data_IF_534525032999
#
_entry.id   IF_534525032999
#
_cell.length_a   1.000
_cell.length_b   1.000
_cell.length_c   1.000
_cell.angle_alpha   90.00
_cell.angle_beta   90.00
_cell.angle_gamma   90.00
#
_symmetry.space_group_name_H-M   'P 1'
#
loop_
_entity.id
_entity.type
_entity.pdbx_description
1 polymer ?
#
# COMPACT_ATOMS: atom_id res chain seq x y z
N UNK A 1 -3.44 8.97 -2.23
CA UNK A 1 -2.55 8.79 -1.30
C UNK A 1 -2.27 10.41 -0.26
N UNK A 2 -3.41 10.94 0.62
CA UNK A 2 -3.07 11.47 1.73
C UNK A 2 -1.92 10.38 2.30
N UNK A 3 -1.67 11.42 3.51
CA UNK A 3 -0.69 11.51 4.56
C UNK A 3 -1.76 10.49 5.54
N UNK A 4 -2.73 9.85 5.81
CA UNK A 4 -3.44 9.32 6.89
C UNK A 4 -3.88 8.09 6.13
N UNK A 5 -3.98 8.07 4.63
CA UNK A 5 -3.88 6.80 3.58
C UNK A 5 -2.57 5.95 3.59
N UNK A 6 -1.34 6.81 3.06
CA UNK A 6 -0.51 6.20 3.50
C UNK A 6 0.39 5.90 4.64
N UNK A 7 0.35 6.47 5.63
CA UNK A 7 0.57 5.96 6.93
C UNK A 7 -0.22 4.13 7.00
N UNK A 8 -1.80 4.39 6.62
CA UNK A 8 -2.39 2.73 6.75
C UNK A 8 -1.91 1.85 6.29
N UNK A 9 -1.38 2.12 4.74
CA UNK A 9 -0.77 1.60 3.94
C UNK A 9 0.32 0.60 3.91
N UNK A 10 1.09 1.67 4.82
CA UNK A 10 2.65 1.23 5.76
C UNK A 10 2.28 0.34 6.78
N UNK A 11 1.78 0.04 7.56
CA UNK A 11 1.17 0.12 8.66
C UNK A 11 0.65 -1.84 8.12
N UNK A 12 -0.05 -1.56 7.00
CA UNK A 12 -1.20 -2.83 6.24
C UNK A 12 -0.08 -3.85 5.47
N UNK A 13 1.10 -2.77 5.10
CA UNK A 13 2.39 -3.25 4.42
C UNK A 13 2.99 -4.45 5.20
N UNK A 14 3.04 -3.96 6.36
CA UNK A 14 4.19 -4.44 7.60
C UNK A 14 3.25 -6.02 8.45
N UNK A 15 1.91 -5.49 8.80
CA UNK A 15 1.37 -6.56 9.27
C UNK A 15 0.63 -7.79 7.97
N UNK A 16 0.70 -7.37 6.79
CA UNK A 16 0.08 -8.85 6.00
C UNK A 16 1.34 -8.84 4.88
N UNK A 17 2.16 -8.22 5.12
CA UNK A 17 3.44 -8.03 3.83
C UNK A 17 2.89 -7.37 2.24
N UNK A 18 3.80 -7.19 1.21
CA UNK A 18 3.77 -6.86 0.33
C UNK A 18 3.00 -7.67 -0.62
N UNK A 19 2.45 -8.69 -0.91
CA UNK A 19 1.47 -9.44 -1.95
C UNK A 19 0.15 -9.08 -1.27
N UNK A 20 -0.63 -8.78 0.19
CA UNK A 20 -1.48 -9.12 0.59
C UNK A 20 -2.81 -7.92 0.38
N UNK A 21 -2.73 -7.39 -1.04
CA UNK A 21 -3.54 -6.33 -1.73
C UNK A 21 -5.10 -6.28 -1.34
N UNK A 22 -5.27 -6.78 -1.03
CA UNK A 22 -7.17 -7.21 -0.57
C UNK A 22 -7.22 -6.76 0.98
N UNK A 23 -5.99 -7.15 1.38
CA UNK A 23 -6.49 -7.19 3.05
C UNK A 23 -5.44 -5.84 3.17
N UNK A 24 -4.77 -5.34 2.56
CA UNK A 24 -4.40 -4.29 2.54
C UNK A 24 -5.47 -2.35 2.22
N UNK A 25 -6.32 -3.17 1.18
CA UNK A 25 -7.11 -2.04 0.56
C UNK A 25 -8.10 -2.33 1.57
N UNK A 26 -8.68 -3.15 2.64
CA UNK A 26 -9.86 -3.37 3.51
C UNK A 26 -9.44 -2.13 4.72
N UNK A 27 -8.03 -2.32 4.83
CA UNK A 27 -7.26 -1.68 5.76
C UNK A 27 -7.23 -0.07 5.75
N UNK A 28 -7.12 0.05 4.41
CA UNK A 28 -7.18 1.56 4.23
C UNK A 28 -8.29 2.27 3.85
N UNK A 29 -9.31 1.38 3.59
CA UNK A 29 -10.88 1.74 3.49
C UNK A 29 -11.14 2.48 2.44
N UNK A 30 -10.14 3.49 1.67
CA UNK A 30 -10.76 4.18 0.83
C UNK A 30 -9.85 4.26 -0.69
N UNK A 31 -9.31 2.77 -0.40
CA UNK A 31 -8.52 2.49 -1.73
C UNK A 31 -9.21 1.47 -2.05
N UNK A 32 -8.80 0.97 -3.56
CA UNK A 32 -9.30 -0.31 -4.07
C UNK A 32 -7.86 -1.23 -4.04
N UNK A 33 -8.12 -3.05 -4.30
CA UNK A 33 -6.79 -3.42 -4.23
C UNK A 33 -6.18 -3.05 -5.57
N UNK A 34 -6.95 -2.80 -6.74
CA UNK A 34 -6.04 -2.23 -7.94
C UNK A 34 -5.27 -1.26 -7.50
N UNK A 35 -5.65 -0.22 -6.91
CA UNK A 35 -5.62 1.04 -6.67
C UNK A 35 -3.80 0.84 -5.80
N UNK A 36 -4.04 -0.19 -4.77
CA UNK A 36 -2.92 -0.21 -3.79
C UNK A 36 -2.05 -1.14 -4.46
N UNK A 37 -2.51 -1.75 -5.62
CA UNK A 37 -1.03 -2.80 -6.35
C UNK A 37 -0.46 -1.26 -6.96
N UNK A 38 -1.19 -0.25 -7.65
CA UNK A 38 -0.57 0.31 -8.35
C UNK A 38 0.38 1.45 -7.64
N UNK A 39 0.16 1.52 -6.40
CA UNK A 39 0.78 2.45 -5.89
C UNK A 39 2.36 1.73 -5.04
N UNK A 40 2.01 0.71 -4.14
CA UNK A 40 2.79 -0.39 -4.43
C UNK A 40 4.18 -0.62 -5.21
N UNK A 41 3.37 -0.50 -6.31
CA UNK A 41 4.63 -1.11 -7.91
C UNK A 41 5.68 0.53 -7.68
N UNK A 42 4.78 1.63 -7.34
CA UNK A 42 6.05 3.38 -7.73
C UNK A 42 6.42 3.14 -6.33
N UNK A 43 5.69 2.69 -5.46
CA UNK A 43 6.19 2.86 -4.32
C UNK A 43 8.26 2.22 -3.83
N UNK A 44 7.50 0.84 -4.10
CA UNK A 44 8.91 0.00 -4.07
C UNK A 44 9.68 0.32 -5.43
N UNK A 45 9.14 0.58 -6.73
CA UNK A 45 10.34 1.10 -7.38
C UNK A 45 10.89 2.33 -6.94
N UNK A 46 10.48 3.17 -6.37
CA UNK A 46 11.30 4.69 -5.55
C UNK A 46 12.37 4.06 -4.43
N UNK A 47 12.22 2.86 -4.12
CA UNK A 47 12.96 2.09 -2.88
C UNK A 47 14.43 1.34 -3.19
N UNK A 48 13.33 1.00 -4.45
CA UNK A 48 14.80 0.56 -5.04
C UNK A 48 15.91 1.13 -6.02
N UNK A 49 15.48 2.26 -6.12
CA UNK A 49 16.52 3.25 -6.49
C UNK A 49 17.68 3.78 -5.84
N UNK A 50 17.33 3.38 -4.42
CA UNK A 50 18.03 4.11 -3.19
C UNK A 50 19.20 2.98 -2.77
#
# INVERSE_FOLDING_TARGET
WLQEEHDKFLEALRMYGPKAMKAISDHVRTRTPVQVRTHAQKYFQKLARI
#
